data_IF_751450623826
#
_entry.id   IF_751450623826
#
_cell.length_a   1.000
_cell.length_b   1.000
_cell.length_c   1.000
_cell.angle_alpha   90.00
_cell.angle_beta   90.00
_cell.angle_gamma   90.00
#
_symmetry.space_group_name_H-M   'P 1'
#
loop_
_entity.id
_entity.type
_entity.pdbx_description
1 polymer ?
#
# COMPACT_ATOMS: atom_id res chain seq x y z
N UNK A 1 -8.20 17.90 24.70
CA UNK A 1 -6.84 17.86 24.66
C UNK A 1 -6.49 18.80 23.40
N UNK A 2 -5.32 19.76 23.94
CA UNK A 2 -5.20 20.52 22.52
C UNK A 2 -3.90 19.41 21.94
N UNK A 3 -4.15 19.41 20.80
CA UNK A 3 -2.95 19.03 19.78
C UNK A 3 -1.22 19.34 20.46
N UNK A 4 -1.04 20.89 21.11
CA UNK A 4 0.38 21.29 21.55
C UNK A 4 0.91 20.53 22.47
N UNK A 5 0.25 19.59 23.25
CA UNK A 5 1.24 18.87 24.36
C UNK A 5 1.63 17.86 23.94
N UNK A 6 1.50 17.19 22.95
CA UNK A 6 2.10 15.93 22.02
C UNK A 6 3.88 16.24 22.11
N UNK A 7 4.48 16.37 22.61
CA UNK A 7 6.45 16.58 22.65
C UNK A 7 6.59 15.75 21.86
N UNK A 8 6.58 15.08 21.10
CA UNK A 8 7.35 14.30 20.21
C UNK A 8 8.81 14.85 19.87
N UNK A 9 9.58 13.98 20.71
CA UNK A 9 11.37 14.25 20.45
C UNK A 9 11.46 13.98 19.26
N UNK A 10 12.09 15.17 19.32
CA UNK A 10 12.79 15.68 17.78
C UNK A 10 13.77 13.73 17.66
N UNK A 11 13.80 13.21 16.74
CA UNK A 11 15.27 12.84 16.54
C UNK A 11 16.34 13.00 16.92
N UNK A 12 17.65 12.45 17.22
CA UNK A 12 19.00 12.86 17.29
C UNK A 12 19.10 12.39 15.83
N UNK A 13 18.94 10.86 15.57
CA UNK A 13 19.33 10.62 14.55
C UNK A 13 18.75 11.15 13.48
N UNK A 14 19.49 11.26 12.18
CA UNK A 14 19.10 11.17 10.39
C UNK A 14 18.04 9.84 10.46
N UNK A 15 17.23 10.51 9.60
CA UNK A 15 15.98 9.31 9.41
C UNK A 15 16.62 8.09 8.63
N UNK A 16 17.97 8.18 7.68
CA UNK A 16 18.64 7.08 7.07
C UNK A 16 19.19 6.65 8.18
N UNK A 17 19.87 6.68 9.51
CA UNK A 17 20.60 5.80 10.44
C UNK A 17 19.60 5.57 11.40
N UNK A 18 18.98 6.17 11.84
CA UNK A 18 17.13 5.63 11.94
C UNK A 18 16.59 4.62 11.43
N UNK A 19 16.66 4.76 10.44
CA UNK A 19 15.95 3.05 9.00
C UNK A 19 17.18 2.31 9.45
N UNK A 20 18.08 2.03 9.03
CA UNK A 20 19.22 1.11 9.19
C UNK A 20 18.94 0.33 10.28
N UNK A 21 19.07 1.11 11.22
CA UNK A 21 19.36 0.34 12.54
C UNK A 21 17.84 -0.14 13.04
N UNK A 22 16.44 0.23 12.57
CA UNK A 22 15.54 -0.43 12.56
C UNK A 22 15.59 -1.77 11.62
N UNK A 23 15.90 -2.12 10.29
CA UNK A 23 15.64 -2.90 9.66
C UNK A 23 17.33 -3.92 10.19
N UNK A 24 18.66 -3.54 10.59
CA UNK A 24 19.37 -4.21 11.25
C UNK A 24 19.08 -4.57 12.64
N UNK A 25 17.70 -4.50 13.09
CA UNK A 25 17.85 -4.86 14.67
C UNK A 25 19.44 -4.14 15.77
N UNK A 26 19.60 -2.88 15.03
CA UNK A 26 20.82 -2.18 15.96
C UNK A 26 20.19 -0.72 17.08
N UNK A 27 19.67 -1.20 18.01
CA UNK A 27 18.58 -0.45 18.58
C UNK A 27 18.61 0.99 18.37
N UNK A 28 17.38 0.97 17.50
CA UNK A 28 17.00 2.34 16.45
C UNK A 28 16.39 3.48 18.06
N UNK A 29 15.97 4.64 17.65
CA UNK A 29 15.96 5.53 18.26
C UNK A 29 13.98 5.39 18.27
N UNK A 30 13.63 4.95 17.22
CA UNK A 30 11.98 4.49 17.25
C UNK A 30 12.15 3.70 15.99
N UNK A 31 10.79 3.48 15.87
CA UNK A 31 10.56 2.24 14.94
C UNK A 31 9.65 2.89 13.56
N UNK A 32 10.27 3.35 12.55
CA UNK A 32 9.84 3.74 11.48
C UNK A 32 8.39 3.19 10.83
N UNK A 33 7.61 3.75 11.29
CA UNK A 33 5.82 3.72 10.86
C UNK A 33 5.42 4.17 9.64
N UNK A 34 4.42 3.54 8.81
CA UNK A 34 3.61 4.37 7.83
C UNK A 34 2.32 3.65 7.85
N UNK A 35 1.25 4.71 8.27
CA UNK A 35 -0.11 4.54 8.05
C UNK A 35 -0.74 4.85 6.50
N UNK A 36 -0.88 3.72 5.62
CA UNK A 36 -1.37 3.95 4.65
C UNK A 36 -2.78 4.00 4.33
N UNK A 37 -4.08 4.64 3.97
CA UNK A 37 -5.46 5.07 3.76
C UNK A 37 -5.51 4.18 2.41
N UNK A 38 -6.43 3.61 2.26
CA UNK A 38 -6.54 2.95 1.01
C UNK A 38 -7.38 4.09 0.07
N UNK A 39 -7.05 3.67 -1.22
CA UNK A 39 -7.75 4.97 -2.22
C UNK A 39 -9.10 5.02 -1.99
N UNK A 40 -9.89 3.92 -2.17
CA UNK A 40 -11.51 3.62 -2.02
C UNK A 40 -11.80 4.87 -0.45
N UNK A 41 -11.16 4.88 0.59
CA UNK A 41 -11.55 5.94 1.29
C UNK A 41 -11.26 7.19 1.49
N UNK A 42 -10.18 7.57 0.65
CA UNK A 42 -9.83 9.10 0.16
C UNK A 42 -10.37 9.26 -0.92
N UNK A 43 -11.36 8.24 -2.19
CA UNK A 43 -12.50 9.19 -2.94
C UNK A 43 -13.96 8.94 -2.69
N UNK A 44 -14.13 8.30 -1.43
CA UNK A 44 -15.13 8.47 -0.05
C UNK A 44 -15.43 9.59 0.48
N UNK A 45 -14.22 9.56 1.18
CA UNK A 45 -14.20 10.91 2.66
C UNK A 45 -13.89 12.09 1.97
N UNK A 46 -12.44 12.31 1.10
CA UNK A 46 -12.02 13.53 0.11
C UNK A 46 -11.87 14.74 0.88
N UNK A 47 -12.36 15.90 0.88
CA UNK A 47 -11.59 16.63 1.58
C UNK A 47 -11.73 16.41 3.29
N UNK A 48 -12.52 15.43 3.60
CA UNK A 48 -12.52 14.98 5.02
C UNK A 48 -11.21 14.58 5.67
N UNK A 49 -10.87 13.65 4.88
CA UNK A 49 -9.85 12.89 4.93
C UNK A 49 -8.55 13.82 4.76
N UNK A 50 -8.63 14.83 3.75
CA UNK A 50 -7.70 15.98 4.04
C UNK A 50 -7.65 16.26 4.84
N UNK A 51 -8.38 17.00 5.25
CA UNK A 51 -8.39 17.70 6.55
C UNK A 51 -7.58 16.81 7.71
N UNK A 52 -8.36 15.47 7.98
CA UNK A 52 -7.15 14.82 8.92
C UNK A 52 -6.00 14.70 8.51
N UNK A 53 -5.62 14.58 7.51
CA UNK A 53 -3.81 14.56 7.13
C UNK A 53 -3.31 15.77 7.73
N UNK A 54 -4.30 17.00 6.99
CA UNK A 54 -3.84 17.65 7.39
C UNK A 54 -3.01 18.15 9.28
N UNK A 55 -3.96 17.69 10.01
CA UNK A 55 -3.64 17.40 11.42
C UNK A 55 -3.13 16.99 11.72
N UNK A 56 -2.89 15.54 11.11
CA UNK A 56 -1.67 14.56 11.54
C UNK A 56 -0.54 14.39 10.61
N UNK A 57 0.62 15.81 11.11
CA UNK A 57 1.66 15.51 9.80
C UNK A 57 2.57 14.16 10.03
N UNK A 58 3.16 14.29 11.21
CA UNK A 58 3.86 12.85 11.84
C UNK A 58 2.98 11.85 10.78
N UNK A 59 1.50 11.14 10.73
CA UNK A 59 1.17 9.91 10.10
C UNK A 59 1.23 10.42 8.83
N UNK A 60 0.93 11.69 8.32
CA UNK A 60 0.93 11.83 6.45
C UNK A 60 2.16 12.97 6.26
N UNK A 61 2.96 12.30 6.71
CA UNK A 61 3.62 13.63 6.16
C UNK A 61 3.99 14.35 4.90
N UNK A 62 4.36 15.28 4.86
CA UNK A 62 4.52 15.85 3.54
C UNK A 62 3.20 16.14 2.68
N UNK A 63 1.90 15.46 3.11
CA UNK A 63 0.65 15.54 2.68
C UNK A 63 0.43 16.89 2.07
N UNK A 64 0.07 17.36 0.60
CA UNK A 64 -0.55 18.52 0.50
C UNK A 64 -1.92 18.42 -0.10
N UNK A 65 -3.16 19.68 0.52
CA UNK A 65 -4.41 19.78 -0.69
C UNK A 65 -4.38 19.29 -1.70
N UNK A 66 -5.12 18.33 -2.21
CA UNK A 66 -5.43 18.19 -3.61
C UNK A 66 -4.25 17.68 -4.55
N UNK A 67 -3.66 16.79 -3.54
CA UNK A 67 -2.53 16.08 -4.17
C UNK A 67 -2.83 14.56 -4.10
N UNK A 68 -4.03 14.31 -4.17
CA UNK A 68 -4.95 12.78 -4.39
C UNK A 68 -5.82 13.26 -5.86
N UNK A 69 -5.89 12.31 -6.70
CA UNK A 69 -6.45 12.89 -7.74
C UNK A 69 -8.03 11.44 -7.34
N UNK A 70 -9.23 11.94 -7.19
CA UNK A 70 -10.60 11.38 -6.67
C UNK A 70 -11.18 11.30 -8.65
N UNK A 71 -12.14 9.88 -7.93
CA UNK A 71 -12.81 9.60 -9.31
C UNK A 71 -14.13 10.71 -9.65
N UNK A 72 -14.50 10.79 -10.76
CA UNK A 72 -16.42 11.89 -10.69
C UNK A 72 -16.91 11.52 -9.75
N UNK A 73 -16.76 10.18 -8.85
CA UNK A 73 -18.35 9.75 -8.14
C UNK A 73 -17.54 9.55 -6.83
N UNK A 74 -18.24 10.25 -6.12
CA UNK A 74 -17.37 9.89 -4.37
C UNK A 74 -17.77 8.42 -4.31
N UNK A 75 -17.32 7.76 -3.24
CA UNK A 75 -17.76 6.63 -2.57
C UNK A 75 -16.58 5.43 -3.15
N UNK A 76 -16.94 3.90 -2.58
CA UNK A 76 -16.47 2.91 -3.22
C UNK A 76 -17.27 2.49 -4.71
N UNK A 77 -15.96 2.27 -5.12
CA UNK A 77 -16.14 2.07 -6.88
C UNK A 77 -16.13 0.83 -6.86
N UNK A 78 -17.48 -0.22 -7.23
CA UNK A 78 -17.09 -1.38 -7.66
C UNK A 78 -16.60 -1.85 -9.18
N UNK A 79 -15.24 -2.77 -9.19
CA UNK A 79 -14.44 -3.03 -10.04
C UNK A 79 -15.48 -4.38 -10.48
N UNK A 80 -14.99 -4.94 -11.49
CA UNK A 80 -14.87 -6.57 -12.05
C UNK A 80 -13.99 -6.97 -12.81
N UNK A 81 -12.72 -6.11 -12.64
CA UNK A 81 -11.83 -6.86 -13.32
C UNK A 81 -11.29 -8.29 -13.14
N UNK A 82 -10.72 -8.60 -13.86
CA UNK A 82 -9.68 -9.82 -14.18
C UNK A 82 -8.77 -9.75 -14.56
N UNK A 83 -7.24 -10.31 -14.10
CA UNK A 83 -6.33 -9.90 -14.32
C UNK A 83 -5.62 -11.38 -14.34
N UNK A 84 -4.85 -11.78 -15.14
CA UNK A 84 -3.83 -13.02 -14.98
C UNK A 84 -2.39 -12.81 -14.83
N UNK A 85 -1.69 -12.87 -13.79
CA UNK A 85 0.05 -12.56 -13.51
C UNK A 85 0.70 -13.33 -14.31
N UNK A 86 2.06 -12.96 -14.30
CA UNK A 86 3.06 -13.66 -14.36
C UNK A 86 3.18 -15.41 -14.23
N UNK A 87 2.95 -15.23 -13.17
CA UNK A 87 3.10 -16.82 -12.51
C UNK A 87 1.86 -17.24 -12.28
N UNK A 88 0.76 -17.07 -13.73
CA UNK A 88 -0.89 -18.06 -14.65
C UNK A 88 -1.78 -17.59 -13.23
N UNK A 89 -1.79 -16.84 -11.70
CA UNK A 89 -2.59 -16.96 -11.25
C UNK A 89 -3.90 -15.80 -11.21
N UNK A 90 -4.82 -16.11 -11.39
CA UNK A 90 -6.54 -15.11 -12.25
C UNK A 90 -6.21 -14.92 -10.99
N UNK A 91 -6.69 -13.07 -10.64
CA UNK A 91 -7.01 -12.33 -10.00
C UNK A 91 -7.89 -11.58 -10.13
N UNK A 92 -9.22 -11.34 -9.24
CA UNK A 92 -9.94 -10.88 -8.94
C UNK A 92 -10.17 -9.26 -8.12
N UNK A 93 -10.58 -8.42 -9.06
CA UNK A 93 -10.67 -7.21 -8.84
C UNK A 93 -11.86 -6.10 -8.38
N UNK A 94 -12.75 -6.41 -7.24
CA UNK A 94 -14.27 -6.10 -6.73
C UNK A 94 -14.51 -4.94 -6.43
N UNK A 95 -13.43 -3.67 -5.67
CA UNK A 95 -13.18 -2.61 -5.51
C UNK A 95 -12.03 -1.86 -6.36
N UNK A 96 -12.56 -1.01 -6.88
CA UNK A 96 -10.90 -0.32 -7.30
C UNK A 96 -10.31 0.62 -6.04
N UNK A 97 -8.85 0.20 -6.84
CA UNK A 97 -7.96 0.59 -5.50
C UNK A 97 -7.73 -0.16 -4.43
N UNK A 98 -8.45 -1.06 -4.04
CA UNK A 98 -8.00 -2.46 -3.42
C UNK A 98 -7.31 -3.48 -3.79
N UNK A 99 -6.54 -4.00 -3.20
CA UNK A 99 -5.66 -4.89 -3.76
C UNK A 99 -6.74 -6.56 -4.08
N UNK A 100 -6.54 -7.28 -5.64
CA UNK A 100 -7.37 -8.12 -5.57
C UNK A 100 -7.10 -9.72 -4.92
N UNK A 101 -8.42 -10.77 -5.19
CA UNK A 101 -8.06 -12.01 -4.54
C UNK A 101 -7.98 -12.69 -5.65
N UNK A 102 -6.96 -13.73 -5.31
CA UNK A 102 -6.36 -14.57 -6.26
C UNK A 102 -7.85 -15.73 -6.27
N UNK A 103 -8.21 -15.67 -6.97
CA UNK A 103 -9.70 -16.47 -7.73
C UNK A 103 -9.56 -17.93 -8.71
N UNK A 104 -7.83 -17.92 -9.25
CA UNK A 104 -7.15 -19.21 -9.69
C UNK A 104 -6.02 -19.30 -9.86
N UNK A 105 -5.29 -20.35 -8.98
CA UNK A 105 -3.82 -20.64 -9.50
C UNK A 105 -3.25 -21.95 -10.18
N UNK A 106 -2.15 -21.68 -10.71
CA UNK A 106 -1.94 -22.82 -11.23
C UNK A 106 -1.44 -24.25 -10.88
N UNK A 107 -1.19 -23.88 -9.59
CA UNK A 107 -0.63 -24.86 -8.77
C UNK A 107 -1.86 -25.53 -8.03
N UNK A 108 -3.06 -26.18 -8.16
CA UNK A 108 -4.19 -26.39 -7.48
C UNK A 108 -3.84 -27.61 -7.20
N UNK A 109 -2.76 -28.97 -7.46
CA UNK A 109 -2.42 -30.24 -7.00
C UNK A 109 -0.93 -30.18 -6.73
N UNK A 110 -0.21 -30.50 -6.01
CA UNK A 110 0.59 -31.02 -5.89
C UNK A 110 1.74 -31.57 -7.71
N UNK A 111 0.83 -32.42 -8.16
CA UNK A 111 1.21 -32.83 -9.15
C UNK A 111 1.58 -31.80 -10.32
N UNK A 112 0.64 -30.66 -10.09
CA UNK A 112 0.84 -29.86 -11.27
C UNK A 112 2.28 -28.98 -11.21
N UNK A 113 2.98 -28.97 -10.05
CA UNK A 113 4.25 -28.09 -9.75
C UNK A 113 5.40 -29.06 -10.89
N UNK A 114 5.37 -30.52 -11.19
CA UNK A 114 5.99 -31.11 -12.20
C UNK A 114 5.94 -30.42 -13.17
N UNK A 115 5.03 -29.96 -13.89
CA UNK A 115 4.60 -28.78 -15.46
C UNK A 115 4.69 -27.59 -14.99
N UNK A 116 5.07 -27.17 -13.90
CA UNK A 116 4.82 -25.82 -13.94
C UNK A 116 6.36 -25.12 -14.50
N UNK A 117 6.13 -23.87 -14.62
CA UNK A 117 7.33 -22.97 -15.47
C UNK A 117 7.08 -21.53 -14.82
N UNK A 118 8.34 -21.03 -14.26
CA UNK A 118 8.14 -20.05 -13.36
C UNK A 118 8.24 -18.86 -14.46
N UNK A 119 7.75 -17.81 -14.22
CA UNK A 119 7.97 -16.53 -15.52
C UNK A 119 9.85 -16.59 -15.34
N UNK A 120 10.23 -15.97 -16.38
CA UNK A 120 11.41 -15.42 -16.97
C UNK A 120 11.53 -13.95 -15.76
N UNK A 121 12.79 -14.41 -15.14
CA UNK A 121 13.32 -12.94 -14.08
C UNK A 121 13.60 -11.83 -15.24
N UNK A 122 14.51 -12.32 -16.66
CA UNK A 122 14.68 -11.22 -17.45
C UNK A 122 13.30 -10.58 -17.76
N UNK A 123 12.09 -10.89 -17.81
CA UNK A 123 10.88 -10.41 -17.93
C UNK A 123 10.66 -9.18 -17.33
N UNK A 124 11.35 -8.51 -16.28
CA UNK A 124 11.41 -8.01 -14.80
C UNK A 124 10.55 -8.79 -13.62
N UNK A 125 10.31 -7.56 -12.82
CA UNK A 125 9.99 -7.77 -11.62
C UNK A 125 8.25 -7.82 -11.97
N UNK A 126 7.67 -9.26 -11.30
CA UNK A 126 6.47 -9.44 -11.41
C UNK A 126 5.79 -8.54 -10.75
N UNK A 127 4.74 -7.80 -11.31
CA UNK A 127 3.88 -6.89 -10.58
C UNK A 127 2.85 -7.61 -10.31
N UNK A 128 2.32 -8.03 -8.93
CA UNK A 128 0.97 -8.36 -8.37
C UNK A 128 -0.63 -7.77 -9.09
N UNK A 129 -1.20 -8.58 -9.55
CA UNK A 129 -2.22 -8.20 -9.96
C UNK A 129 -2.78 -7.23 -11.60
N UNK A 130 -1.16 -7.33 -12.09
CA UNK A 130 -1.06 -5.72 -13.54
C UNK A 130 -1.48 -6.30 -14.79
N UNK A 131 -1.73 -5.35 -15.14
CA UNK A 131 -0.83 -4.92 -16.75
C UNK A 131 -0.08 -3.93 -16.44
#
# INVERSE_FOLDING_TARGET
MSVKDMSVRSPSLSWRENYLRSVEFRRPEYIPCRITVMWPLWNTYREKLEEVALKHPVVFPGFKPGSVKYDVKPGVLRANRTIRDPFGCVWSFNIEGFQGQVVHHPLKNWEDFKKYEMPDPEDGVPIEGAE
#
